data_IF_955916839498
#
_entry.id   IF_955916839498
#
_cell.length_a   1.000
_cell.length_b   1.000
_cell.length_c   1.000
_cell.angle_alpha   90.00
_cell.angle_beta   90.00
_cell.angle_gamma   90.00
#
_symmetry.space_group_name_H-M   'P 1'
#
loop_
_entity.id
_entity.type
_entity.pdbx_description
1 polymer ?
#
# COMPACT_ATOMS: atom_id res chain seq x y z
N UNK A 1 -2.84 12.57 0.07
CA UNK A 1 -2.90 13.96 0.41
C UNK A 1 -3.89 14.44 -0.81
N UNK A 2 -4.08 13.60 -1.94
CA UNK A 2 -4.78 13.96 -2.86
C UNK A 2 -6.26 13.59 -3.14
N UNK A 3 -6.53 12.74 -2.24
CA UNK A 3 -7.96 12.56 -2.02
C UNK A 3 -7.99 13.02 -0.91
N UNK A 4 -7.84 13.50 0.55
CA UNK A 4 -7.67 13.94 1.64
C UNK A 4 -8.57 15.33 1.93
N UNK A 5 -9.90 15.44 2.41
CA UNK A 5 -10.46 16.81 2.58
C UNK A 5 -9.42 17.65 3.08
N UNK A 6 -8.95 17.62 3.98
CA UNK A 6 -7.97 18.07 5.08
C UNK A 6 -6.89 18.53 4.44
N UNK A 7 -6.64 18.67 3.19
CA UNK A 7 -5.57 18.64 1.97
C UNK A 7 -5.72 19.94 1.25
N UNK A 8 -7.13 20.28 1.32
CA UNK A 8 -8.01 21.38 0.14
C UNK A 8 -7.08 22.65 0.11
N UNK A 9 -6.02 23.02 -0.86
CA UNK A 9 -5.61 24.15 -1.18
C UNK A 9 -4.41 24.31 -0.43
N UNK A 10 -3.65 23.34 0.20
CA UNK A 10 -2.50 23.35 0.49
C UNK A 10 -1.12 22.91 -0.65
N UNK A 11 -1.40 22.67 -1.89
CA UNK A 11 -0.73 22.18 -3.05
C UNK A 11 -1.35 22.35 -4.27
N UNK A 12 -0.77 22.94 -5.39
CA UNK A 12 -0.86 23.36 -6.59
C UNK A 12 -0.55 22.61 -7.52
N UNK A 13 0.22 22.17 -7.61
CA UNK A 13 0.26 20.21 -8.13
C UNK A 13 0.90 19.12 -7.68
N UNK A 14 1.08 17.68 -8.27
CA UNK A 14 1.29 16.92 -7.08
C UNK A 14 2.58 16.04 -8.22
N UNK A 15 3.43 15.14 -7.84
CA UNK A 15 4.69 14.34 -8.52
C UNK A 15 4.16 13.38 -7.30
N UNK A 16 3.99 12.39 -8.19
CA UNK A 16 4.04 11.22 -7.19
C UNK A 16 5.04 9.65 -8.33
N UNK A 17 6.06 9.45 -7.76
CA UNK A 17 7.45 8.18 -7.88
C UNK A 17 7.23 7.15 -6.49
N UNK A 18 6.81 5.87 -7.87
CA UNK A 18 6.90 5.08 -7.07
C UNK A 18 5.43 4.61 -6.14
N UNK A 19 4.49 5.35 -5.59
CA UNK A 19 3.37 5.51 -5.42
C UNK A 19 2.78 3.95 -5.07
N UNK A 20 3.05 3.39 -4.12
CA UNK A 20 2.05 2.10 -3.59
C UNK A 20 0.33 2.39 -3.63
N UNK A 21 -0.58 3.07 -4.36
CA UNK A 21 -1.55 3.56 -4.28
C UNK A 21 -2.83 2.62 -3.33
N UNK A 22 -2.75 1.32 -3.65
CA UNK A 22 -3.43 0.75 -2.57
C UNK A 22 -2.94 0.07 -1.60
N UNK A 23 -1.87 0.72 -0.97
CA UNK A 23 -1.35 -0.17 0.48
C UNK A 23 -2.28 1.45 1.25
N UNK A 24 -3.37 1.46 1.61
CA UNK A 24 -4.19 1.76 2.13
C UNK A 24 -5.34 0.62 2.94
N UNK A 25 -5.59 0.89 3.87
CA UNK A 25 -6.05 -0.14 4.58
C UNK A 25 -7.35 -0.06 6.09
N UNK A 26 -8.02 -0.77 5.83
CA UNK A 26 -9.40 -0.83 6.37
C UNK A 26 -8.97 -0.53 8.25
N UNK A 27 -9.34 0.26 9.07
CA UNK A 27 -9.06 0.26 10.32
C UNK A 27 -9.38 -1.06 11.14
N UNK A 28 -9.81 -2.21 10.93
CA UNK A 28 -9.71 -3.34 11.59
C UNK A 28 -8.16 -3.70 11.49
N UNK A 29 -7.37 -3.80 9.89
CA UNK A 29 -5.92 -3.81 9.48
C UNK A 29 -4.74 -3.62 10.32
N UNK A 30 -5.00 -1.95 10.50
CA UNK A 30 -4.33 -0.83 11.11
C UNK A 30 -4.00 -1.17 12.66
N UNK A 31 -5.78 -1.74 13.31
CA UNK A 31 -6.11 -2.02 14.86
C UNK A 31 -4.91 -3.42 14.88
N UNK A 32 -4.81 -4.10 14.09
CA UNK A 32 -3.89 -5.71 14.36
C UNK A 32 -2.22 -5.03 14.63
N UNK A 33 -2.38 -4.33 13.87
CA UNK A 33 -0.87 -3.75 14.05
C UNK A 33 -0.22 -2.81 14.98
N UNK A 34 -1.52 -2.17 15.03
CA UNK A 34 -1.19 -1.19 16.62
C UNK A 34 -1.50 -2.28 17.91
N UNK A 35 -2.15 -3.45 18.12
CA UNK A 35 -2.42 -4.10 19.46
C UNK A 35 -0.74 -5.03 19.24
N UNK A 36 -0.29 -5.40 18.33
CA UNK A 36 0.92 -6.20 17.98
C UNK A 36 2.61 -4.85 18.56
N UNK A 37 2.13 -4.01 18.23
CA UNK A 37 3.09 -3.07 18.38
C UNK A 37 3.08 -2.61 19.76
N UNK A 38 2.04 -2.11 20.57
CA UNK A 38 1.68 -2.41 21.93
C UNK A 38 2.20 -3.49 23.12
N UNK A 39 1.58 -4.72 22.63
CA UNK A 39 2.17 -6.07 23.19
C UNK A 39 3.96 -6.14 23.15
N UNK A 40 4.47 -5.49 22.11
CA UNK A 40 5.89 -5.36 22.26
C UNK A 40 6.60 -4.23 22.79
N UNK A 41 5.93 -3.37 23.30
CA UNK A 41 6.21 -2.32 24.62
C UNK A 41 5.37 -2.84 25.68
N UNK A 42 4.56 -4.01 26.29
CA UNK A 42 4.43 -4.00 27.50
C UNK A 42 3.02 -3.03 27.64
N UNK A 43 2.38 -2.20 26.59
CA UNK A 43 1.27 -1.12 26.87
C UNK A 43 0.11 -1.59 26.50
N UNK A 44 -0.61 -1.57 27.61
CA UNK A 44 -2.28 -1.85 27.55
C UNK A 44 -2.81 -0.59 26.79
N UNK A 45 -3.75 -1.26 25.93
CA UNK A 45 -4.71 -0.48 25.52
C UNK A 45 -5.54 1.41 26.10
N UNK A 46 -5.14 1.29 27.66
CA UNK A 46 -5.89 2.20 28.61
C UNK A 46 -4.73 3.08 29.23
N UNK A 47 -2.85 2.46 28.87
CA UNK A 47 -2.12 2.87 29.19
C UNK A 47 -1.64 4.03 28.04
N UNK A 48 -2.57 4.46 26.74
CA UNK A 48 -1.46 4.52 25.59
C UNK A 48 -0.56 5.84 26.09
N UNK A 49 -0.85 6.86 26.95
CA UNK A 49 -0.20 8.08 27.75
C UNK A 49 1.31 7.09 27.65
N UNK A 50 2.19 6.19 28.46
CA UNK A 50 2.84 5.70 28.27
C UNK A 50 3.96 5.94 27.38
N UNK A 51 3.16 5.74 25.96
CA UNK A 51 4.31 5.81 24.97
C UNK A 51 5.14 7.13 24.81
N UNK A 52 4.37 8.20 24.80
CA UNK A 52 5.91 9.60 24.92
C UNK A 52 6.45 9.47 25.62
N UNK A 53 6.72 8.45 26.97
CA UNK A 53 7.89 8.63 27.76
C UNK A 53 8.87 7.64 27.42
N UNK A 54 8.68 6.44 26.47
CA UNK A 54 9.35 5.35 26.09
C UNK A 54 10.85 6.00 25.47
N UNK A 55 11.89 5.34 25.81
CA UNK A 55 12.95 5.63 24.91
C UNK A 55 12.83 5.40 23.82
N UNK A 56 13.32 6.28 23.02
CA UNK A 56 12.83 5.90 21.18
C UNK A 56 13.35 4.38 20.60
N UNK A 57 14.60 4.35 21.07
CA UNK A 57 15.40 2.84 20.75
C UNK A 57 14.19 1.64 21.08
N UNK A 58 13.32 1.88 22.42
CA UNK A 58 12.12 0.83 22.43
C UNK A 58 11.51 0.62 21.08
N UNK A 59 10.71 2.26 20.99
CA UNK A 59 9.62 2.46 19.74
C UNK A 59 10.48 2.10 18.84
N UNK A 60 11.79 1.91 18.31
CA UNK A 60 12.39 1.70 16.90
C UNK A 60 12.25 0.04 17.24
N UNK A 61 12.56 -0.27 17.73
CA UNK A 61 12.83 -1.96 17.88
C UNK A 61 11.35 -2.28 17.27
N UNK A 62 10.37 -2.22 18.41
CA UNK A 62 9.17 -2.51 18.30
C UNK A 62 8.41 -2.53 16.94
N UNK A 63 8.94 -0.78 15.86
CA UNK A 63 8.58 -0.92 14.75
C UNK A 63 9.02 -1.52 13.90
N UNK A 64 10.87 -2.30 14.05
CA UNK A 64 11.42 -2.96 13.16
C UNK A 64 10.67 -4.39 13.41
N UNK A 65 10.55 -4.77 14.43
CA UNK A 65 9.56 -5.72 14.63
C UNK A 65 8.74 -6.32 14.04
N UNK A 66 7.35 -5.19 14.27
CA UNK A 66 6.34 -5.06 13.61
C UNK A 66 6.44 -5.43 11.77
N UNK A 67 7.43 -4.15 11.54
CA UNK A 67 8.01 -3.88 10.17
C UNK A 67 8.08 -5.22 9.07
N UNK A 68 8.81 -6.47 9.76
CA UNK A 68 9.25 -7.26 9.71
C UNK A 68 8.20 -8.40 9.61
N UNK A 69 7.35 -8.75 10.61
CA UNK A 69 6.63 -9.83 10.75
C UNK A 69 5.23 -9.42 10.02
N UNK A 70 4.64 -8.37 9.42
CA UNK A 70 3.58 -7.96 9.23
C UNK A 70 3.45 -8.96 7.80
N UNK A 71 4.27 -8.45 6.48
CA UNK A 71 4.59 -8.75 5.36
C UNK A 71 5.14 -10.32 5.09
N UNK A 72 5.55 -10.31 6.36
CA UNK A 72 5.53 -12.45 6.32
C UNK A 72 4.24 -13.24 6.57
N UNK A 73 3.69 -12.78 7.45
CA UNK A 73 2.29 -12.75 7.89
C UNK A 73 0.94 -12.58 6.64
N UNK A 74 1.13 -11.55 6.04
CA UNK A 74 0.07 -10.79 5.21
C UNK A 74 1.34 -10.75 3.95
N UNK A 75 1.49 -11.34 2.85
CA UNK A 75 2.37 -10.98 1.76
C UNK A 75 1.71 -10.11 1.15
N UNK A 76 2.62 -8.56 0.84
CA UNK A 76 2.42 -7.51 0.22
C UNK A 76 1.66 -6.69 1.17
N UNK A 77 1.37 -6.68 2.30
CA UNK A 77 1.02 -5.54 3.07
C UNK A 77 2.17 -4.84 4.00
N UNK A 78 1.95 -3.44 3.83
CA UNK A 78 3.15 -2.80 4.81
C UNK A 78 2.29 -2.85 6.04
N UNK A 79 3.38 -2.84 7.08
CA UNK A 79 3.04 -2.53 8.41
C UNK A 79 2.56 -0.84 8.65
N UNK A 80 3.37 -0.17 8.50
CA UNK A 80 2.87 1.78 8.45
C UNK A 80 2.04 1.91 7.18
N UNK A 81 1.09 1.91 7.23
CA UNK A 81 0.24 2.62 5.69
C UNK A 81 -0.97 3.56 6.15
N UNK A 82 -1.50 4.12 5.69
CA UNK A 82 -2.76 5.01 5.94
C UNK A 82 -3.81 4.45 6.10
N UNK A 83 -4.56 4.59 6.80
CA UNK A 83 -6.19 3.76 7.29
C UNK A 83 -7.31 4.54 6.56
N UNK A 84 -7.84 4.08 6.02
CA UNK A 84 -9.43 4.79 5.78
C UNK A 84 -10.16 4.62 6.92
N UNK A 85 -10.47 5.89 7.19
CA UNK A 85 -10.78 6.33 8.65
C UNK A 85 -12.06 6.98 8.80
N UNK A 86 -12.54 7.36 6.99
CA UNK A 86 -13.89 7.70 6.30
C UNK A 86 -13.57 9.94 6.92
N UNK A 87 -12.73 10.29 7.38
CA UNK A 87 -12.22 11.39 7.24
C UNK A 87 -11.19 12.30 6.75
N UNK A 88 -10.05 11.80 7.35
CA UNK A 88 -8.71 12.01 6.91
C UNK A 88 -8.79 11.56 5.58
N UNK A 89 -8.62 10.04 5.61
CA UNK A 89 -8.67 9.04 4.30
C UNK A 89 -9.89 8.77 3.84
N UNK A 90 -11.14 9.22 3.38
CA UNK A 90 -12.32 9.10 3.17
C UNK A 90 -12.30 8.09 2.62
N UNK A 91 -11.67 7.69 1.65
CA UNK A 91 -11.89 6.03 1.23
C UNK A 91 -10.42 5.59 0.51
N UNK A 92 -10.79 4.34 -0.40
CA UNK A 92 -9.10 4.00 -1.18
C UNK A 92 -9.16 5.45 -2.11
N UNK A 93 -7.51 5.20 -2.55
CA UNK A 93 -7.04 6.65 -3.00
C UNK A 93 -7.05 6.04 -4.68
N UNK A 94 -7.52 4.62 -5.21
CA UNK A 94 -8.01 4.57 -6.22
C UNK A 94 -9.50 4.83 -6.39
N UNK A 95 -10.10 4.24 -5.06
CA UNK A 95 -12.03 4.66 -5.77
C UNK A 95 -12.09 6.19 -5.18
N UNK A 96 -11.68 6.83 -4.76
CA UNK A 96 -11.71 8.15 -4.94
C UNK A 96 -11.22 9.05 -6.19
N UNK A 97 -10.51 8.74 -6.43
CA UNK A 97 -10.00 9.06 -8.21
C UNK A 97 -11.05 8.42 -9.18
N UNK A 98 -11.68 7.02 -9.09
CA UNK A 98 -12.66 6.62 -10.21
C UNK A 98 -14.09 7.76 -9.74
N UNK A 99 -14.32 7.86 -8.46
CA UNK A 99 -14.95 9.29 -8.10
C UNK A 99 -15.16 10.21 -8.48
N UNK A 100 -13.62 10.94 -9.19
CA UNK A 100 -13.72 12.19 -8.98
C UNK A 100 -13.48 12.83 -8.03
N UNK A 101 -13.33 12.35 -6.86
CA UNK A 101 -12.99 12.68 -5.56
C UNK A 101 -11.86 13.55 -5.25
N UNK A 102 -10.82 13.47 -6.48
CA UNK A 102 -9.74 14.16 -5.85
C UNK A 102 -9.07 15.70 -5.71
N UNK A 103 -8.56 16.20 -5.54
CA UNK A 103 -8.19 17.80 -5.74
C UNK A 103 -7.91 17.76 -7.11
N UNK A 104 -8.33 18.67 -7.35
CA UNK A 104 -8.20 18.74 -9.02
C UNK A 104 -7.06 19.90 -9.24
N UNK A 105 -5.73 19.08 -9.25
CA UNK A 105 -4.44 19.54 -9.30
C UNK A 105 -3.64 18.72 -10.20
N UNK A 106 -2.52 19.31 -11.17
CA UNK A 106 -2.10 18.78 -11.97
C UNK A 106 -1.05 17.64 -11.46
N UNK A 107 -1.27 16.52 -12.11
CA UNK A 107 -0.41 15.37 -11.35
C UNK A 107 0.51 14.65 -12.35
N UNK A 108 2.17 14.29 -11.88
CA UNK A 108 2.97 13.85 -12.69
C UNK A 108 2.56 12.13 -11.95
N UNK A 109 2.55 11.16 -12.60
CA UNK A 109 3.12 10.36 -11.55
C UNK A 109 3.20 8.99 -12.61
N UNK A 110 4.13 8.21 -12.20
CA UNK A 110 5.50 7.18 -12.59
C UNK A 110 5.58 5.94 -11.69
N UNK A 111 6.01 5.25 -12.41
CA UNK A 111 7.21 3.59 -11.84
C UNK A 111 8.13 3.27 -12.25
N UNK A 112 8.92 2.61 -11.60
CA UNK A 112 10.30 2.07 -11.96
C UNK A 112 10.08 1.34 -13.29
N UNK A 113 10.63 0.84 -14.01
CA UNK A 113 10.77 -0.24 -15.25
C UNK A 113 10.58 -1.69 -13.89
N UNK A 114 11.73 -1.70 -12.85
CA UNK A 114 11.38 -2.60 -12.38
C UNK A 114 11.87 -2.58 -10.60
N UNK A 115 10.25 -2.20 -10.42
CA UNK A 115 10.36 -1.95 -8.91
C UNK A 115 10.43 -3.32 -7.94
N UNK A 116 10.35 -4.14 -8.46
CA UNK A 116 10.11 -5.90 -7.00
C UNK A 116 11.97 -5.82 -7.36
N UNK A 117 13.05 -5.41 -7.64
CA UNK A 117 14.14 -6.04 -8.05
C UNK A 117 15.01 -5.55 -6.89
N UNK A 118 15.00 -4.27 -6.26
CA UNK A 118 15.60 -4.01 -4.70
C UNK A 118 14.93 -4.59 -3.83
N UNK A 119 13.88 -5.08 -3.81
CA UNK A 119 13.00 -6.22 -2.67
C UNK A 119 13.74 -7.33 -2.78
N UNK A 120 14.06 -8.07 -4.20
CA UNK A 120 14.50 -9.03 -4.00
C UNK A 120 15.77 -9.25 -3.73
N UNK A 121 17.07 -8.50 -4.33
CA UNK A 121 18.11 -7.97 -4.05
C UNK A 121 18.30 -8.03 -2.28
N UNK A 122 17.24 -7.49 -1.57
CA UNK A 122 17.78 -7.20 -0.30
C UNK A 122 16.76 -8.27 0.33
N UNK A 123 16.05 -9.22 0.02
CA UNK A 123 15.48 -10.25 0.40
C UNK A 123 14.14 -9.94 1.25
N UNK A 124 13.72 -8.78 0.54
CA UNK A 124 12.47 -8.09 1.60
C UNK A 124 11.66 -9.07 1.23
N UNK A 125 10.82 -9.46 2.30
CA UNK A 125 9.52 -10.18 2.47
C UNK A 125 8.42 -9.04 1.86
N UNK A 126 8.47 -7.59 1.73
CA UNK A 126 7.44 -6.63 1.33
C UNK A 126 7.00 -7.25 0.01
N UNK A 127 8.04 -8.01 -0.86
CA UNK A 127 7.65 -7.65 -2.40
C UNK A 127 7.52 -9.43 -2.50
N UNK A 128 6.08 -9.85 -2.46
CA UNK A 128 5.75 -11.37 -2.72
C UNK A 128 6.54 -11.70 -4.14
N UNK A 129 7.32 -13.00 -4.38
CA UNK A 129 7.81 -13.33 -5.04
C UNK A 129 7.51 -14.93 -6.35
N UNK A 130 7.12 -15.85 -4.75
CA UNK A 130 6.61 -16.92 -4.55
C UNK A 130 5.31 -17.29 -5.20
N UNK A 131 4.62 -18.07 -5.94
CA UNK A 131 3.67 -18.12 -6.43
C UNK A 131 2.30 -18.18 -5.31
N UNK A 132 2.50 -19.00 -3.83
CA UNK A 132 2.15 -18.91 -3.16
C UNK A 132 1.50 -17.65 -2.40
N UNK A 133 2.48 -17.33 -2.20
CA UNK A 133 2.57 -15.74 -1.64
C UNK A 133 2.28 -14.73 -2.16
N UNK A 134 2.25 -14.57 -3.79
CA UNK A 134 1.52 -13.74 -4.65
C UNK A 134 0.20 -14.10 -4.58
N UNK A 135 -0.69 -15.60 -4.66
CA UNK A 135 -2.07 -15.90 -4.79
C UNK A 135 -2.29 -15.05 -3.09
N UNK A 136 -1.60 -15.32 -1.92
CA UNK A 136 -2.15 -14.90 -1.17
C UNK A 136 -2.04 -13.23 -1.34
N UNK A 137 -1.08 -12.26 -1.34
CA UNK A 137 -1.21 -10.57 -1.86
C UNK A 137 -2.55 -10.65 -2.69
N UNK A 138 -3.22 -11.24 -3.62
CA UNK A 138 -4.13 -11.38 -4.44
C UNK A 138 -5.55 -11.30 -3.71
N UNK A 139 -5.60 -12.38 -2.40
CA UNK A 139 -6.49 -12.53 -1.69
C UNK A 139 -7.24 -11.18 -0.91
N UNK A 140 -6.08 -11.16 -0.24
CA UNK A 140 -5.89 -9.93 0.87
C UNK A 140 -6.02 -8.42 0.21
N UNK A 141 -5.33 -8.39 -1.02
CA UNK A 141 -5.71 -6.87 -2.03
C UNK A 141 -7.63 -7.23 -2.58
N UNK A 142 -8.20 -8.25 -2.61
CA UNK A 142 -9.76 -8.32 -3.29
C UNK A 142 -10.17 -8.48 -1.78
N UNK A 143 -10.18 -8.69 -0.68
CA UNK A 143 -10.78 -8.77 0.51
C UNK A 143 -10.82 -7.28 0.82
N UNK A 144 -9.67 -6.59 0.90
CA UNK A 144 -9.71 -5.10 1.16
C UNK A 144 -10.01 -4.33 0.73
N UNK A 145 -9.80 -4.54 -0.57
CA UNK A 145 -10.94 -3.58 -1.74
C UNK A 145 -11.82 -4.15 -3.00
N UNK A 146 -12.50 -4.57 -2.32
CA UNK A 146 -13.60 -5.61 -3.13
C UNK A 146 -14.08 -4.92 -4.86
N UNK A 147 -14.05 -3.61 -4.73
CA UNK A 147 -14.17 -2.89 -5.68
C UNK A 147 -13.19 -3.29 -6.68
N UNK A 148 -11.93 -3.43 -6.55
CA UNK A 148 -10.27 -3.48 -7.33
C UNK A 148 -11.00 -4.68 -8.14
N UNK A 149 -11.23 -4.94 -9.58
CA UNK A 149 -11.17 -5.72 -10.48
C UNK A 149 -9.65 -6.21 -10.91
N UNK A 150 -9.21 -7.58 -10.12
CA UNK A 150 -7.82 -8.10 -10.23
C UNK A 150 -8.02 -8.96 -11.45
N UNK A 151 -6.80 -9.35 -12.28
CA UNK A 151 -6.84 -9.61 -13.11
C UNK A 151 -6.74 -11.48 -12.40
N UNK A 152 -7.23 -12.25 -13.94
CA UNK A 152 -7.57 -13.74 -12.98
C UNK A 152 -5.93 -14.60 -13.46
N UNK A 153 -5.91 -15.60 -12.90
CA UNK A 153 -5.06 -16.49 -12.88
C UNK A 153 -4.16 -16.69 -14.59
N UNK A 154 -5.58 -17.40 -15.45
CA UNK A 154 -5.47 -17.28 -16.67
C UNK A 154 -4.72 -15.68 -17.59
N UNK A 155 -5.26 -14.66 -17.00
CA UNK A 155 -4.89 -13.61 -17.62
C UNK A 155 -3.20 -13.11 -17.25
N UNK A 156 -3.26 -13.18 -16.13
CA UNK A 156 -1.60 -13.37 -15.85
C UNK A 156 -0.26 -14.40 -16.00
N UNK A 157 -1.13 -15.49 -16.60
CA UNK A 157 -0.34 -16.60 -17.62
C UNK A 157 -0.04 -16.15 -18.72
N UNK A 158 -1.27 -15.22 -19.18
CA UNK A 158 -0.45 -14.47 -20.72
C UNK A 158 0.13 -13.31 -20.80
N UNK A 159 -0.02 -12.59 -20.04
CA UNK A 159 0.71 -10.94 -19.76
C UNK A 159 2.24 -11.22 -19.34
N UNK A 160 2.79 -12.67 -18.69
CA UNK A 160 3.74 -12.21 -18.05
C UNK A 160 4.64 -13.86 -18.29
N UNK A 161 5.62 -13.07 -19.56
CA UNK A 161 6.37 -13.96 -19.68
C UNK A 161 7.64 -14.49 -18.75
N UNK A 162 8.09 -15.70 -19.54
CA UNK A 162 9.23 -16.54 -18.19
C UNK A 162 8.48 -17.44 -17.07
N UNK A 163 9.38 -18.15 -16.18
CA UNK A 163 8.81 -19.16 -15.68
C UNK A 163 9.69 -18.72 -13.87
N UNK A 164 8.71 -19.44 -13.09
CA UNK A 164 8.96 -19.21 -11.43
C UNK A 164 9.40 -17.60 -10.94
N UNK A 165 10.14 -17.13 -10.46
CA UNK A 165 10.63 -16.12 -9.79
C UNK A 165 10.71 -14.36 -10.44
N UNK A 166 11.12 -14.58 -11.35
CA UNK A 166 11.42 -14.14 -12.83
C UNK A 166 10.10 -13.45 -12.97
N UNK A 167 9.10 -14.34 -13.67
CA UNK A 167 7.59 -14.03 -13.62
C UNK A 167 6.81 -13.62 -12.30
N UNK A 168 6.70 -14.34 -11.00
CA UNK A 168 6.79 -13.33 -10.13
C UNK A 168 7.16 -12.06 -9.49
N UNK A 169 8.61 -11.42 -9.82
CA UNK A 169 8.74 -10.29 -9.49
C UNK A 169 7.92 -8.74 -10.33
N UNK A 170 8.23 -9.24 -11.75
CA UNK A 170 6.74 -8.81 -12.50
C UNK A 170 5.17 -8.53 -12.33
N UNK A 171 5.21 -9.72 -12.05
CA UNK A 171 3.31 -9.31 -11.31
C UNK A 171 3.27 -8.80 -10.17
N UNK A 172 4.44 -8.92 -9.20
CA UNK A 172 4.53 -8.25 -8.02
C UNK A 172 4.91 -7.12 -7.98
N UNK A 173 5.48 -6.47 -8.87
CA UNK A 173 5.90 -4.87 -9.36
C UNK A 173 4.34 -4.22 -10.12
N UNK A 174 3.81 -4.99 -10.87
CA UNK A 174 3.45 -4.38 -11.13
C UNK A 174 1.76 -4.35 -10.19
N UNK A 175 1.64 -5.29 -9.83
CA UNK A 175 0.25 -5.34 -8.42
C UNK A 175 0.72 -4.44 -7.30
N UNK A 176 1.72 -4.17 -6.80
CA UNK A 176 2.04 -3.23 -6.09
C UNK A 176 2.32 -1.77 -6.15
N UNK A 177 2.92 -1.60 -7.41
CA UNK A 177 3.31 -0.28 -8.09
C UNK A 177 2.66 0.50 -8.99
N UNK A 178 2.98 -0.59 -9.95
CA UNK A 178 2.23 0.02 -11.59
C UNK A 178 0.75 0.49 -11.97
N UNK A 179 0.18 -0.88 -11.47
CA UNK A 179 -1.36 -1.03 -11.98
C UNK A 179 -2.03 0.08 -11.28
N UNK A 180 -1.28 0.26 -9.78
CA UNK A 180 -1.98 0.84 -8.66
C UNK A 180 -2.06 2.11 -9.47
N UNK A 181 -0.81 2.70 -9.65
CA UNK A 181 -0.53 4.19 -10.07
C UNK A 181 -1.57 4.48 -11.93
N UNK A 182 -1.65 3.37 -12.47
CA UNK A 182 -2.22 3.35 -13.62
C UNK A 182 -3.70 3.78 -13.64
N UNK A 183 -4.41 2.84 -12.72
CA UNK A 183 -6.30 3.18 -12.05
C UNK A 183 -5.87 4.22 -11.24
N UNK A 184 -5.33 4.89 -10.51
CA UNK A 184 -5.34 6.18 -10.36
C UNK A 184 -5.09 7.30 -11.17
N UNK A 185 -3.81 7.34 -12.24
CA UNK A 185 -4.01 8.34 -13.18
C UNK A 185 -5.25 8.48 -13.94
N UNK A 186 -5.72 7.25 -14.08
CA UNK A 186 -7.04 7.25 -15.14
C UNK A 186 -8.59 7.35 -14.25
N UNK A 187 -8.41 7.51 -13.23
CA UNK A 187 -9.34 8.24 -12.33
C UNK A 187 -8.86 9.77 -12.50
N UNK A 188 -7.97 10.14 -12.12
CA UNK A 188 -7.35 11.39 -11.68
C UNK A 188 -7.63 12.43 -12.68
N UNK A 189 -7.14 11.98 -13.92
CA UNK A 189 -7.66 12.37 -15.41
C UNK A 189 -8.62 13.37 -15.86
N UNK A 190 -10.02 12.76 -14.73
CA UNK A 190 -11.43 13.51 -14.96
C UNK A 190 -11.35 14.64 -14.59
N UNK A 191 -10.06 14.97 -13.66
CA UNK A 191 -10.57 16.05 -12.56
C UNK A 191 -9.12 17.11 -13.22
N UNK A 192 -8.41 16.50 -13.04
CA UNK A 192 -6.93 17.65 -13.94
C UNK A 192 -6.24 17.16 -14.82
N UNK A 193 -4.82 17.65 -15.21
CA UNK A 193 -3.98 16.95 -16.16
C UNK A 193 -3.17 15.96 -15.43
N UNK A 194 -2.93 14.69 -15.63
CA UNK A 194 -1.77 13.26 -15.51
C UNK A 194 -0.91 13.78 -16.74
N UNK A 195 0.36 13.66 -16.35
CA UNK A 195 1.28 12.96 -17.22
C UNK A 195 2.33 12.24 -16.54
#
# INVERSE_FOLDING_TARGET
LLGSPAAAGLFTAAIAQSSPVTSSYHADGGRRVAERFLDLLEIGRQDLGRLAGLPIEAIVAASRTVFDEVPVRTPGRLAFAPIVDGDIVPDYPVTLARKGLTHPVPLIIGTNRNEAALFRWMKSPLMPIKPESIKAMFAEIAAEQPSLQLPSEAELGGAYRGRGKVKGMGVAGDLGFRMPSIWFADGHRAVAPVY
#
